data_IF_712032137402
#
_entry.id   IF_712032137402
#
_cell.length_a   1.000
_cell.length_b   1.000
_cell.length_c   1.000
_cell.angle_alpha   90.00
_cell.angle_beta   90.00
_cell.angle_gamma   90.00
#
_symmetry.space_group_name_H-M   'P 1'
#
loop_
_entity.id
_entity.type
_entity.pdbx_description
1 polymer ?
#
# COMPACT_ATOMS: atom_id res chain seq x y z
N UNK A 1 55.19 -58.25 -53.22
CA UNK A 1 55.45 -57.24 -53.74
C UNK A 1 53.84 -56.45 -54.49
N UNK A 2 52.77 -56.51 -54.00
CA UNK A 2 51.35 -56.17 -53.88
C UNK A 2 51.70 -54.80 -54.54
N UNK A 3 51.52 -54.48 -55.98
CA UNK A 3 51.41 -53.06 -56.54
C UNK A 3 49.80 -53.09 -56.33
N UNK A 4 49.50 -51.93 -55.46
CA UNK A 4 48.25 -51.31 -55.35
C UNK A 4 47.71 -50.70 -56.49
N UNK A 5 46.47 -50.57 -56.86
CA UNK A 5 46.01 -50.53 -57.90
C UNK A 5 45.92 -48.93 -57.82
N UNK A 6 46.38 -48.58 -59.13
CA UNK A 6 46.18 -47.32 -59.43
C UNK A 6 44.68 -47.02 -59.88
N UNK A 7 44.23 -46.11 -59.38
CA UNK A 7 43.20 -45.50 -59.53
C UNK A 7 42.75 -44.74 -60.84
N UNK A 8 41.68 -44.80 -61.42
CA UNK A 8 41.66 -44.30 -62.81
C UNK A 8 41.34 -42.39 -62.47
N UNK A 9 41.63 -41.96 -63.49
CA UNK A 9 41.03 -40.35 -63.17
C UNK A 9 39.80 -39.94 -62.80
N UNK A 10 38.36 -40.46 -63.34
CA UNK A 10 37.26 -40.90 -63.61
C UNK A 10 36.96 -40.94 -62.02
N UNK A 11 37.80 -42.04 -61.74
CA UNK A 11 37.25 -42.66 -60.13
C UNK A 11 37.68 -41.44 -59.06
N UNK A 12 39.33 -40.91 -59.19
CA UNK A 12 40.07 -39.71 -58.39
C UNK A 12 39.04 -38.32 -58.32
N UNK A 13 38.19 -38.29 -59.85
CA UNK A 13 37.26 -37.14 -59.88
C UNK A 13 36.01 -37.32 -58.89
N UNK A 14 35.66 -38.03 -58.92
CA UNK A 14 34.35 -38.89 -58.37
C UNK A 14 34.30 -38.97 -56.76
N UNK A 15 35.76 -39.13 -56.03
CA UNK A 15 36.78 -39.13 -54.76
C UNK A 15 36.62 -37.78 -54.19
N UNK A 16 37.28 -36.89 -54.82
CA UNK A 16 37.20 -35.72 -54.52
C UNK A 16 35.83 -34.92 -54.51
N UNK A 17 34.92 -35.02 -55.18
CA UNK A 17 33.34 -34.28 -55.26
C UNK A 17 33.29 -34.80 -54.23
N UNK A 18 32.83 -35.89 -53.82
CA UNK A 18 32.44 -37.01 -52.41
C UNK A 18 33.27 -35.96 -51.55
N UNK A 19 34.72 -36.24 -51.15
CA UNK A 19 35.05 -35.74 -50.13
C UNK A 19 34.84 -34.12 -49.71
N UNK A 20 34.88 -33.50 -51.04
CA UNK A 20 34.45 -31.67 -51.18
C UNK A 20 32.57 -31.25 -50.64
N UNK A 21 31.92 -32.63 -50.62
CA UNK A 21 30.42 -32.44 -50.31
C UNK A 21 30.81 -32.98 -48.61
N UNK A 22 31.19 -34.20 -48.22
CA UNK A 22 31.33 -34.50 -46.61
C UNK A 22 31.80 -33.20 -45.81
N UNK A 23 33.02 -32.53 -46.63
CA UNK A 23 33.67 -31.52 -46.22
C UNK A 23 32.83 -30.00 -45.43
N UNK A 24 31.62 -29.79 -47.23
CA UNK A 24 30.59 -28.75 -46.49
C UNK A 24 29.44 -29.12 -45.78
N UNK A 25 29.54 -30.70 -46.02
CA UNK A 25 28.49 -30.70 -44.92
C UNK A 25 28.71 -30.68 -43.21
N UNK A 26 29.70 -31.06 -43.41
CA UNK A 26 30.69 -30.82 -41.39
C UNK A 26 30.51 -29.77 -41.58
N UNK A 27 30.99 -28.69 -42.07
CA UNK A 27 30.85 -27.31 -42.20
C UNK A 27 29.67 -26.24 -41.52
N UNK A 28 28.79 -26.75 -42.39
CA UNK A 28 27.01 -27.06 -41.93
C UNK A 28 26.90 -27.41 -40.87
N UNK A 29 27.08 -28.88 -40.68
CA UNK A 29 26.40 -29.35 -39.09
C UNK A 29 27.37 -28.16 -37.89
N UNK A 30 28.87 -27.93 -37.85
CA UNK A 30 29.60 -26.72 -37.26
C UNK A 30 29.15 -25.60 -36.92
N UNK A 31 28.48 -25.16 -38.19
CA UNK A 31 27.75 -23.86 -38.10
C UNK A 31 26.03 -23.89 -37.61
N UNK A 32 25.72 -24.85 -37.37
CA UNK A 32 24.39 -25.50 -36.66
C UNK A 32 24.34 -25.24 -35.48
N UNK A 33 25.53 -26.27 -34.92
CA UNK A 33 25.75 -26.53 -33.59
C UNK A 33 26.36 -25.44 -33.10
N UNK A 34 26.78 -24.32 -33.83
CA UNK A 34 27.17 -22.76 -33.26
C UNK A 34 26.65 -21.99 -32.76
N UNK A 35 25.34 -22.28 -33.71
CA UNK A 35 24.25 -21.39 -34.01
C UNK A 35 23.07 -21.70 -32.69
N UNK A 36 22.95 -22.88 -32.71
CA UNK A 36 22.27 -23.85 -31.61
C UNK A 36 23.04 -23.12 -30.26
N UNK A 37 23.94 -23.40 -30.11
CA UNK A 37 24.89 -23.40 -28.84
C UNK A 37 24.65 -21.84 -28.25
N UNK A 38 24.86 -20.58 -29.16
CA UNK A 38 24.56 -19.40 -29.35
C UNK A 38 22.98 -19.43 -28.53
N UNK A 39 21.50 -19.87 -29.43
CA UNK A 39 20.32 -19.47 -29.37
C UNK A 39 20.46 -20.10 -27.59
N UNK A 40 20.69 -21.34 -27.56
CA UNK A 40 20.40 -21.53 -26.10
C UNK A 40 20.81 -20.80 -25.00
N UNK A 41 22.26 -20.25 -25.36
CA UNK A 41 22.71 -19.50 -24.08
C UNK A 41 22.06 -18.00 -23.74
N UNK A 42 21.45 -17.60 -25.14
CA UNK A 42 20.65 -16.98 -25.14
C UNK A 42 19.30 -16.65 -24.58
N UNK A 43 18.61 -17.98 -24.51
CA UNK A 43 17.63 -18.44 -23.96
C UNK A 43 17.57 -18.46 -22.27
N UNK A 44 18.99 -19.28 -22.05
CA UNK A 44 19.31 -19.46 -20.61
C UNK A 44 19.22 -18.22 -20.13
N UNK A 45 20.25 -17.08 -20.01
CA UNK A 45 20.63 -15.75 -19.66
C UNK A 45 19.31 -14.65 -19.84
N UNK A 46 18.12 -15.33 -20.74
CA UNK A 46 16.58 -14.39 -20.65
C UNK A 46 15.74 -14.99 -19.40
N UNK A 47 16.01 -17.05 -19.45
CA UNK A 47 15.60 -17.16 -18.65
C UNK A 47 16.20 -16.59 -16.72
N UNK A 48 17.10 -16.66 -16.69
CA UNK A 48 17.51 -16.70 -15.81
C UNK A 48 17.84 -15.05 -15.29
N UNK A 49 17.71 -14.26 -16.28
CA UNK A 49 17.72 -12.61 -15.87
C UNK A 49 15.91 -12.37 -15.65
N UNK A 50 15.24 -13.23 -15.97
CA UNK A 50 13.33 -12.81 -15.25
C UNK A 50 13.46 -13.94 -14.40
N UNK A 51 14.16 -14.56 -13.68
CA UNK A 51 13.98 -15.42 -12.47
C UNK A 51 14.34 -14.53 -11.44
N UNK A 52 15.83 -14.11 -11.61
CA UNK A 52 16.33 -12.58 -11.00
C UNK A 52 14.81 -11.57 -10.54
N UNK A 53 14.46 -11.24 -11.58
CA UNK A 53 13.45 -10.09 -11.52
C UNK A 53 12.22 -9.90 -10.84
N UNK A 54 12.00 -11.82 -10.91
CA UNK A 54 10.87 -12.09 -10.15
C UNK A 54 10.91 -12.19 -9.14
N UNK A 55 12.34 -12.83 -8.62
CA UNK A 55 12.44 -12.15 -6.71
C UNK A 55 12.51 -10.92 -6.46
N UNK A 56 13.21 -9.77 -7.12
CA UNK A 56 13.03 -8.68 -6.58
C UNK A 56 11.35 -8.02 -6.65
N UNK A 57 10.58 -9.33 -7.36
CA UNK A 57 9.05 -8.00 -7.68
C UNK A 57 8.96 -8.97 -6.22
N UNK A 58 9.18 -10.13 -6.10
CA UNK A 58 8.16 -10.87 -4.92
C UNK A 58 8.66 -10.13 -3.57
N UNK A 59 9.81 -10.09 -3.66
CA UNK A 59 10.18 -9.02 -2.43
C UNK A 59 9.38 -7.54 -2.11
N UNK A 60 10.07 -7.38 -3.10
CA UNK A 60 8.93 -5.44 -2.84
C UNK A 60 7.74 -5.71 -2.37
N UNK A 61 6.76 -6.73 -3.52
CA UNK A 61 5.38 -6.89 -3.22
C UNK A 61 5.25 -7.44 -1.48
N UNK A 62 6.23 -8.61 -0.78
CA UNK A 62 5.92 -8.61 0.38
C UNK A 62 6.14 -7.32 1.40
N UNK A 63 7.19 -6.79 0.95
CA UNK A 63 7.59 -5.32 1.90
C UNK A 63 6.41 -4.41 1.71
N UNK A 64 6.15 -4.15 0.67
CA UNK A 64 4.39 -3.59 0.48
C UNK A 64 3.48 -4.05 1.04
N UNK A 65 3.10 -4.97 1.33
CA UNK A 65 2.36 -5.83 2.20
C UNK A 65 2.53 -5.29 3.64
N UNK A 66 3.66 -5.99 4.35
CA UNK A 66 3.91 -5.45 5.49
C UNK A 66 3.71 -3.90 5.55
N UNK A 67 3.94 -2.97 4.70
CA UNK A 67 3.70 -1.58 4.68
C UNK A 67 2.23 -1.10 4.78
N UNK A 68 1.38 -1.87 3.96
CA UNK A 68 -0.15 -1.94 4.17
C UNK A 68 -0.76 -2.18 5.24
N UNK A 69 -0.42 -3.35 6.01
CA UNK A 69 -0.56 -3.87 7.11
C UNK A 69 -0.73 -2.81 8.03
N UNK A 70 0.15 -2.45 8.79
CA UNK A 70 1.14 -1.29 9.35
C UNK A 70 0.07 0.02 9.47
N UNK A 71 0.56 0.35 8.16
CA UNK A 71 -1.06 2.07 7.69
C UNK A 71 -2.18 1.10 8.26
N UNK A 72 -2.59 0.25 7.44
CA UNK A 72 -4.07 -0.28 8.27
C UNK A 72 -4.12 -0.22 9.66
N UNK A 73 -3.32 -0.47 10.05
CA UNK A 73 -3.54 -0.89 11.54
C UNK A 73 -3.46 0.92 12.56
N UNK A 74 -2.62 1.46 11.97
CA UNK A 74 -2.48 2.92 12.27
C UNK A 74 -3.82 3.69 11.86
N UNK A 75 -4.29 3.38 11.00
CA UNK A 75 -5.41 4.49 10.20
C UNK A 75 -6.49 4.10 11.63
N UNK A 76 -6.81 2.17 12.09
CA UNK A 76 -7.72 1.86 12.97
C UNK A 76 -7.59 2.74 14.10
N UNK A 77 -5.87 2.48 14.61
CA UNK A 77 -5.99 3.32 15.79
C UNK A 77 -6.12 4.20 16.20
N UNK A 78 -5.92 5.47 14.97
CA UNK A 78 -6.14 6.80 14.74
C UNK A 78 -7.70 7.25 14.77
N UNK A 79 -8.88 6.36 14.39
CA UNK A 79 -10.08 6.58 14.38
C UNK A 79 -10.77 5.88 15.64
N UNK A 80 -10.06 4.95 16.05
CA UNK A 80 -10.81 4.68 17.81
C UNK A 80 -10.21 5.84 18.49
N UNK A 81 -9.12 6.44 18.88
CA UNK A 81 -8.57 7.34 19.39
C UNK A 81 -9.53 8.87 19.08
N UNK A 82 -9.97 9.09 17.92
CA UNK A 82 -10.92 10.30 17.46
C UNK A 82 -11.95 9.76 18.01
N UNK A 83 -12.43 8.69 17.89
CA UNK A 83 -14.28 8.21 18.62
C UNK A 83 -14.21 8.98 20.16
N UNK A 84 -12.59 8.53 20.51
CA UNK A 84 -12.79 8.57 22.10
C UNK A 84 -12.71 9.99 22.73
N UNK A 85 -12.03 10.78 22.03
CA UNK A 85 -12.04 11.65 21.57
C UNK A 85 -12.98 12.64 21.68
N UNK A 86 -13.73 12.76 20.37
CA UNK A 86 -15.17 12.72 20.36
C UNK A 86 -16.45 12.81 21.81
N UNK A 87 -15.77 11.87 22.39
CA UNK A 87 -17.00 11.56 23.31
C UNK A 87 -16.85 12.29 24.75
N UNK A 88 -15.08 12.36 25.00
CA UNK A 88 -14.50 12.91 26.35
C UNK A 88 -15.23 14.54 25.76
N UNK A 89 -14.94 14.89 24.46
CA UNK A 89 -15.39 16.35 24.32
C UNK A 89 -16.91 16.69 24.58
N UNK A 90 -17.54 15.77 23.85
CA UNK A 90 -19.12 16.01 24.18
C UNK A 90 -19.59 15.81 25.81
N UNK A 91 -19.04 14.41 26.40
CA UNK A 91 -18.81 14.84 27.62
C UNK A 91 -19.24 15.76 28.42
N UNK A 92 -17.62 16.65 28.30
CA UNK A 92 -17.35 17.85 29.38
C UNK A 92 -17.86 18.99 28.64
N UNK A 93 -18.48 19.15 27.09
CA UNK A 93 -19.97 20.03 27.20
C UNK A 93 -21.09 19.88 27.54
N UNK A 94 -21.40 18.75 27.75
CA UNK A 94 -22.48 18.63 28.42
C UNK A 94 -22.22 18.75 30.34
N UNK A 95 -21.21 18.19 30.98
CA UNK A 95 -20.60 19.08 31.87
C UNK A 95 -20.23 20.05 32.48
N UNK A 96 -19.82 21.36 31.61
CA UNK A 96 -19.94 22.76 31.30
C UNK A 96 -21.12 23.51 31.52
N UNK A 97 -22.16 22.49 30.34
CA UNK A 97 -23.32 23.05 30.00
C UNK A 97 -24.45 22.98 31.77
N UNK A 98 -24.48 22.18 31.96
CA UNK A 98 -25.25 21.61 33.43
C UNK A 98 -24.78 22.91 34.43
N UNK A 99 -23.66 23.21 34.66
CA UNK A 99 -23.24 24.30 35.33
C UNK A 99 -23.97 25.97 34.84
N UNK A 100 -24.08 25.68 33.15
CA UNK A 100 -24.64 26.86 32.66
C UNK A 100 -26.16 27.54 32.78
N UNK A 101 -26.71 28.29 33.20
CA UNK A 101 -27.88 28.41 33.31
C UNK A 101 -27.52 29.47 32.39
N UNK A 102 -28.91 29.37 31.45
CA UNK A 102 -29.18 30.19 30.15
C UNK A 102 -30.61 30.75 29.84
N UNK A 103 -30.35 32.15 30.34
CA UNK A 103 -31.70 32.63 30.06
C UNK A 103 -31.90 33.68 28.50
N UNK A 104 -33.27 32.80 28.18
CA UNK A 104 -33.79 33.61 26.65
C UNK A 104 -34.40 34.43 26.78
N UNK A 105 -34.63 35.25 25.70
CA UNK A 105 -35.63 36.44 25.90
C UNK A 105 -35.69 37.44 26.61
N UNK A 106 -34.26 37.54 27.50
CA UNK A 106 -33.93 39.08 27.65
C UNK A 106 -34.53 40.53 26.72
N UNK A 107 -35.40 41.05 27.17
CA UNK A 107 -35.59 42.51 26.18
C UNK A 107 -33.91 43.13 25.94
N UNK A 108 -33.51 43.52 24.76
CA UNK A 108 -32.63 44.46 24.17
C UNK A 108 -32.98 45.85 25.30
N UNK A 109 -31.65 45.96 26.18
CA UNK A 109 -32.07 47.56 27.03
C UNK A 109 -32.11 47.45 28.52
N UNK A 110 -32.75 46.12 28.79
CA UNK A 110 -32.90 46.49 30.52
C UNK A 110 -31.36 45.38 31.36
N UNK A 111 -30.68 45.60 30.36
CA UNK A 111 -29.04 45.68 30.96
C UNK A 111 -28.86 46.78 31.05
N UNK A 112 -28.64 47.24 32.44
CA UNK A 112 -28.17 48.73 32.95
C UNK A 112 -26.63 47.92 32.71
N UNK A 113 -25.89 49.18 33.24
CA UNK A 113 -24.06 49.39 33.11
C UNK A 113 -23.93 47.89 34.24
N UNK A 114 -24.70 47.49 34.91
CA UNK A 114 -24.05 46.32 36.15
C UNK A 114 -24.93 44.64 35.49
N UNK A 115 -24.07 43.81 34.88
CA UNK A 115 -25.08 42.70 35.50
C UNK A 115 -25.48 41.79 36.42
N UNK A 116 -24.36 42.29 37.45
CA UNK A 116 -24.93 41.62 38.70
C UNK A 116 -25.76 42.09 39.53
N UNK A 117 -26.31 43.20 39.53
CA UNK A 117 -27.60 43.83 40.11
C UNK A 117 -28.64 43.62 39.22
N UNK A 118 -28.39 43.12 37.62
CA UNK A 118 -29.71 42.66 36.91
C UNK A 118 -30.14 41.15 37.13
N UNK A 119 -28.95 40.56 36.92
CA UNK A 119 -29.22 39.37 37.47
C UNK A 119 -30.05 38.77 39.15
N UNK A 120 -29.71 39.57 40.14
CA UNK A 120 -30.13 39.70 41.28
C UNK A 120 -31.29 40.03 41.47
N UNK A 121 -32.23 40.80 40.19
CA UNK A 121 -32.99 41.91 40.46
C UNK A 121 -33.72 40.83 39.81
N UNK A 122 -33.78 40.05 38.57
CA UNK A 122 -34.27 38.94 38.02
C UNK A 122 -34.18 37.89 38.73
N UNK A 123 -33.29 37.16 39.68
CA UNK A 123 -33.51 36.30 40.55
C UNK A 123 -34.68 36.44 41.99
N UNK A 124 -34.67 37.61 42.24
CA UNK A 124 -35.84 38.40 42.98
C UNK A 124 -36.99 38.41 42.54
N UNK A 125 -37.26 38.55 41.32
CA UNK A 125 -38.33 38.74 40.76
C UNK A 125 -39.00 36.95 40.37
N UNK A 126 -38.36 36.21 40.16
CA UNK A 126 -38.94 34.95 39.91
C UNK A 126 -39.02 34.20 41.28
N UNK A 127 -41.11 34.17 40.90
CA UNK A 127 -41.57 33.33 42.22
C UNK A 127 -41.01 32.06 42.44
N UNK A 128 -40.25 32.11 43.87
CA UNK A 128 -40.39 30.67 44.15
C UNK A 128 -41.64 29.63 44.23
N UNK A 129 -41.72 28.53 43.77
CA UNK A 129 -42.68 27.70 43.85
C UNK A 129 -43.42 27.73 45.31
N UNK A 130 -44.42 27.82 46.27
CA UNK A 130 -44.96 27.54 47.42
C UNK A 130 -44.57 26.62 48.09
N UNK A 131 -44.99 25.53 46.98
CA UNK A 131 -45.01 24.13 47.36
C UNK A 131 -43.35 23.92 47.39
N UNK A 132 -42.55 24.17 47.39
CA UNK A 132 -40.93 23.72 47.35
C UNK A 132 -40.81 23.24 49.03
N UNK A 133 -40.16 22.06 49.70
CA UNK A 133 -40.30 22.16 50.76
C UNK A 133 -38.71 22.04 50.91
N UNK A 134 -38.74 23.26 52.27
CA UNK A 134 -37.31 23.78 52.73
C UNK A 134 -36.57 22.82 52.60
N UNK A 135 -35.08 22.42 52.25
CA UNK A 135 -34.16 21.65 52.01
C UNK A 135 -33.67 21.20 53.69
N UNK A 136 -34.75 20.51 54.28
CA UNK A 136 -34.09 19.33 55.72
C UNK A 136 -33.70 20.53 56.56
N UNK A 137 -34.50 20.75 57.74
CA UNK A 137 -34.13 21.00 59.03
C UNK A 137 -34.08 19.38 59.66
N UNK A 138 -33.18 18.73 60.12
CA UNK A 138 -32.97 17.15 60.09
C UNK A 138 -32.29 16.01 59.81
#
# INVERSE_FOLDING_TARGET
>A
METSPELTPSALLTQTNMDNFLSKMQAEIVSLKTKFSSFIHKIKHGIDGRGERVNVMEETLDSSTEDLEALSRRVFTLEDQQMDFYLKHKDLENRSWRNKIRIRDIPKRMQGPDLLSFVADLLDAIPGDPDTPPPYAG
#
